data_IF_409605192331
#
_entry.id   IF_409605192331
#
_cell.length_a   1.000
_cell.length_b   1.000
_cell.length_c   1.000
_cell.angle_alpha   90.00
_cell.angle_beta   90.00
_cell.angle_gamma   90.00
#
_symmetry.space_group_name_H-M   'P 1'
#
loop_
_entity.id
_entity.type
_entity.pdbx_description
1 polymer ?
2 polymer ?
3 non-polymer ?
4 non-polymer ?
5 non-polymer ?
6 non-polymer ?
7 water ?
#
# COMPACT_ATOMS: atom_id res chain seq x y z
N UNK A 1 5.22 0.82 35.57
CA UNK A 1 5.79 -0.40 34.91
C UNK A 1 5.91 -0.19 33.41
N UNK A 2 7.14 -0.18 32.90
CA UNK A 2 7.37 0.03 31.46
C UNK A 2 6.52 -0.87 30.56
N UNK A 3 6.19 -2.08 31.03
CA UNK A 3 5.37 -3.01 30.25
C UNK A 3 3.95 -2.47 30.18
N UNK A 4 3.54 -1.79 31.25
CA UNK A 4 2.19 -1.22 31.30
C UNK A 4 2.15 0.03 30.41
N UNK A 5 3.24 0.80 30.44
CA UNK A 5 3.34 2.01 29.65
C UNK A 5 3.26 1.65 28.18
N UNK A 6 3.93 0.56 27.82
CA UNK A 6 3.96 0.06 26.45
C UNK A 6 2.59 -0.45 26.00
N UNK A 7 1.89 -1.13 26.91
CA UNK A 7 0.57 -1.65 26.59
C UNK A 7 -0.41 -0.48 26.35
N UNK A 8 -0.08 0.70 26.86
CA UNK A 8 -0.94 1.88 26.69
C UNK A 8 -0.63 2.58 25.36
N UNK A 9 0.66 2.73 25.06
CA UNK A 9 1.11 3.38 23.82
C UNK A 9 0.60 2.57 22.62
N UNK A 10 0.24 1.32 22.85
CA UNK A 10 -0.29 0.49 21.78
C UNK A 10 -1.79 0.83 21.86
N UNK A 11 -2.10 2.07 21.50
CA UNK A 11 -3.46 2.58 21.54
C UNK A 11 -4.17 2.42 20.23
N UNK A 12 -3.52 1.68 19.34
CA UNK A 12 -4.10 1.44 18.02
C UNK A 12 -4.28 2.70 17.19
N UNK A 13 -5.46 2.86 16.58
CA UNK A 13 -5.76 4.04 15.78
C UNK A 13 -6.32 5.12 16.70
N UNK A 14 -6.56 4.73 17.94
CA UNK A 14 -7.10 5.66 18.92
C UNK A 14 -8.60 5.71 18.96
N UNK A 15 -9.13 6.75 19.61
CA UNK A 15 -10.58 6.94 19.73
C UNK A 15 -11.11 7.38 18.38
N UNK A 16 -12.26 6.82 17.95
CA UNK A 16 -12.83 7.21 16.65
C UNK A 16 -13.18 8.68 16.71
N UNK A 17 -12.84 9.45 15.68
CA UNK A 17 -13.16 10.86 15.69
C UNK A 17 -14.68 11.07 15.55
N UNK A 18 -15.18 12.17 16.11
CA UNK A 18 -16.60 12.52 16.02
C UNK A 18 -16.76 13.47 14.83
N UNK A 19 -17.54 13.05 13.82
CA UNK A 19 -17.76 13.88 12.63
C UNK A 19 -18.52 15.17 12.93
N UNK A 20 -18.44 16.13 12.00
CA UNK A 20 -19.11 17.42 12.16
C UNK A 20 -20.64 17.32 12.24
N UNK A 21 -21.24 18.28 12.96
CA UNK A 21 -22.68 18.30 13.11
C UNK A 21 -23.16 17.12 13.94
N UNK A 22 -22.31 16.65 14.84
CA UNK A 22 -22.63 15.53 15.72
C UNK A 22 -23.28 14.37 14.95
N UNK A 23 -22.67 14.01 13.83
CA UNK A 23 -23.17 12.92 12.99
C UNK A 23 -22.73 11.56 13.52
N UNK A 24 -22.54 11.47 14.84
CA UNK A 24 -22.15 10.23 15.47
C UNK A 24 -20.71 9.82 15.21
N UNK A 25 -20.21 8.76 15.88
CA UNK A 25 -18.84 8.30 15.68
C UNK A 25 -18.62 7.83 14.25
N UNK A 26 -17.56 8.35 13.64
CA UNK A 26 -17.21 8.02 12.26
C UNK A 26 -17.25 6.50 12.03
N UNK A 27 -16.42 5.78 12.77
CA UNK A 27 -16.33 4.33 12.68
C UNK A 27 -16.29 3.66 14.06
N UNK A 28 -16.59 2.37 14.08
CA UNK A 28 -16.58 1.61 15.32
C UNK A 28 -15.36 0.67 15.42
N UNK A 29 -14.85 0.49 16.64
CA UNK A 29 -13.69 -0.37 16.84
C UNK A 29 -13.95 -1.81 16.39
N UNK A 30 -15.22 -2.21 16.40
CA UNK A 30 -15.62 -3.57 15.99
C UNK A 30 -15.60 -3.72 14.48
N UNK A 31 -15.26 -2.67 13.77
CA UNK A 31 -15.22 -2.72 12.32
C UNK A 31 -13.79 -3.07 11.92
N UNK A 32 -12.91 -3.16 12.91
CA UNK A 32 -11.51 -3.49 12.67
C UNK A 32 -11.25 -4.99 12.81
N UNK A 33 -10.35 -5.53 12.00
CA UNK A 33 -10.02 -6.95 12.09
C UNK A 33 -9.03 -7.14 13.22
N UNK A 34 -9.08 -8.28 13.89
CA UNK A 34 -8.19 -8.55 15.00
C UNK A 34 -6.91 -9.25 14.56
N UNK A 35 -5.78 -8.78 15.07
CA UNK A 35 -4.49 -9.35 14.72
C UNK A 35 -3.69 -9.64 15.97
N UNK A 36 -2.56 -10.30 15.83
CA UNK A 36 -1.74 -10.68 16.97
C UNK A 36 -0.58 -9.76 17.36
N UNK A 37 -0.54 -8.55 16.82
CA UNK A 37 0.56 -7.65 17.15
C UNK A 37 0.11 -6.26 17.59
N UNK A 38 0.95 -5.57 18.37
CA UNK A 38 0.66 -4.23 18.87
C UNK A 38 0.89 -3.16 17.81
N UNK A 39 0.17 -2.04 17.92
CA UNK A 39 0.30 -0.94 16.98
C UNK A 39 0.18 0.41 17.63
N UNK A 40 1.15 1.27 17.40
CA UNK A 40 1.08 2.62 17.93
C UNK A 40 0.38 3.41 16.83
N UNK A 41 -0.17 4.59 17.16
CA UNK A 41 -0.87 5.39 16.15
C UNK A 41 -0.02 6.31 15.28
N UNK A 42 -0.45 6.47 14.03
CA UNK A 42 0.24 7.37 13.11
C UNK A 42 -0.33 8.76 13.44
N UNK A 43 0.53 9.78 13.51
CA UNK A 43 0.08 11.13 13.83
C UNK A 43 -0.94 11.71 12.84
N UNK A 44 -1.91 12.48 13.34
CA UNK A 44 -2.90 13.14 12.49
C UNK A 44 -2.58 14.63 12.61
N UNK A 45 -1.97 15.18 11.58
CA UNK A 45 -1.58 16.57 11.62
C UNK A 45 -2.15 17.46 10.52
N UNK A 46 -1.87 18.76 10.65
CA UNK A 46 -2.31 19.76 9.69
C UNK A 46 -1.10 19.97 8.81
N UNK A 47 -1.35 20.18 7.53
CA UNK A 47 -0.26 20.38 6.59
C UNK A 47 0.59 21.59 6.93
N UNK A 48 0.05 22.49 7.74
CA UNK A 48 0.78 23.71 8.14
C UNK A 48 1.60 23.46 9.39
N UNK A 49 1.31 22.35 10.06
CA UNK A 49 2.03 21.98 11.25
C UNK A 49 3.44 21.57 10.83
N UNK A 50 4.48 22.23 11.38
CA UNK A 50 5.88 21.96 11.05
C UNK A 50 6.30 20.49 11.27
N UNK A 51 5.63 19.82 12.20
CA UNK A 51 5.94 18.43 12.49
C UNK A 51 5.63 17.56 11.28
N UNK A 52 4.50 17.84 10.64
CA UNK A 52 4.10 17.07 9.46
C UNK A 52 5.15 17.22 8.38
N UNK A 53 5.68 18.43 8.24
CA UNK A 53 6.69 18.68 7.23
C UNK A 53 7.94 17.90 7.59
N UNK A 54 8.18 17.78 8.89
CA UNK A 54 9.34 17.07 9.39
C UNK A 54 9.24 15.56 9.12
N UNK A 55 8.09 14.98 9.42
CA UNK A 55 7.89 13.55 9.22
C UNK A 55 8.07 13.16 7.76
N UNK A 56 7.58 13.99 6.86
CA UNK A 56 7.69 13.72 5.44
C UNK A 56 9.13 13.82 5.01
N UNK A 57 9.87 14.72 5.62
CA UNK A 57 11.28 14.90 5.29
C UNK A 57 12.10 13.69 5.75
N UNK A 58 11.78 13.16 6.93
CA UNK A 58 12.52 12.01 7.45
C UNK A 58 11.90 10.71 6.96
N UNK A 59 11.08 10.81 5.94
CA UNK A 59 10.42 9.65 5.37
C UNK A 59 9.75 8.82 6.47
N UNK A 60 8.84 9.45 7.19
CA UNK A 60 8.09 8.77 8.24
C UNK A 60 6.61 9.06 7.91
N UNK A 61 5.73 8.07 8.14
CA UNK A 61 4.31 8.25 7.84
C UNK A 61 3.60 9.32 8.66
N UNK A 62 2.59 9.93 8.04
CA UNK A 62 1.80 10.96 8.68
C UNK A 62 0.51 11.15 7.92
N UNK A 63 -0.58 11.38 8.65
CA UNK A 63 -1.86 11.62 8.01
C UNK A 63 -2.10 13.13 8.03
N UNK A 64 -2.29 13.72 6.85
CA UNK A 64 -2.53 15.15 6.72
C UNK A 64 -4.04 15.30 6.61
N UNK A 65 -4.62 15.97 7.60
CA UNK A 65 -6.06 16.16 7.67
C UNK A 65 -6.66 17.26 6.79
N UNK A 66 -5.86 18.26 6.43
CA UNK A 66 -6.38 19.37 5.65
C UNK A 66 -5.55 19.80 4.42
N UNK A 67 -5.46 18.94 3.42
CA UNK A 67 -4.65 19.28 2.25
C UNK A 67 -5.55 19.74 1.13
N UNK A 68 -6.77 19.22 1.11
CA UNK A 68 -7.71 19.56 0.06
C UNK A 68 -7.12 18.99 -1.22
N UNK A 69 -6.33 17.94 -1.07
CA UNK A 69 -5.69 17.34 -2.22
C UNK A 69 -6.67 16.88 -3.30
N UNK A 70 -7.65 16.07 -2.92
CA UNK A 70 -8.62 15.59 -3.89
C UNK A 70 -10.00 16.12 -3.54
N UNK A 71 -10.03 17.38 -3.14
CA UNK A 71 -11.25 18.07 -2.78
C UNK A 71 -12.40 17.86 -3.78
N UNK A 72 -12.13 18.07 -5.08
CA UNK A 72 -13.18 17.90 -6.09
C UNK A 72 -13.67 16.47 -6.17
N UNK A 73 -12.83 15.55 -5.72
CA UNK A 73 -13.17 14.14 -5.76
C UNK A 73 -13.98 13.67 -4.57
N UNK A 74 -14.08 14.49 -3.54
CA UNK A 74 -14.84 14.09 -2.36
C UNK A 74 -16.33 13.89 -2.67
N UNK A 75 -16.75 14.27 -3.88
CA UNK A 75 -18.15 14.10 -4.28
C UNK A 75 -18.33 12.85 -5.12
N UNK A 76 -17.22 12.15 -5.35
CA UNK A 76 -17.26 10.91 -6.15
C UNK A 76 -18.01 9.77 -5.47
N UNK A 77 -18.73 9.00 -6.27
CA UNK A 77 -19.47 7.84 -5.77
C UNK A 77 -19.72 7.02 -7.02
N UNK A 78 -20.37 5.87 -6.87
CA UNK A 78 -20.60 4.99 -8.01
C UNK A 78 -21.34 5.68 -9.15
N UNK A 79 -22.52 6.23 -8.83
CA UNK A 79 -23.33 6.91 -9.83
C UNK A 79 -22.55 7.99 -10.59
N UNK A 80 -21.90 8.89 -9.87
CA UNK A 80 -21.13 9.95 -10.50
C UNK A 80 -20.09 9.39 -11.46
N UNK A 81 -19.23 8.52 -10.93
CA UNK A 81 -18.19 7.93 -11.75
C UNK A 81 -18.75 7.19 -12.93
N UNK A 82 -19.77 6.35 -12.71
CA UNK A 82 -20.34 5.62 -13.83
C UNK A 82 -20.77 6.53 -15.01
N UNK A 83 -21.12 7.76 -14.70
CA UNK A 83 -21.57 8.70 -15.72
C UNK A 83 -20.37 9.40 -16.31
N UNK A 84 -19.40 9.72 -15.47
CA UNK A 84 -18.21 10.44 -15.91
C UNK A 84 -16.88 9.72 -16.11
N UNK A 85 -16.68 8.59 -15.41
CA UNK A 85 -15.42 7.88 -15.51
C UNK A 85 -14.99 7.52 -16.92
N UNK A 86 -15.97 7.34 -17.81
CA UNK A 86 -15.65 7.01 -19.19
C UNK A 86 -15.99 5.58 -19.54
N UNK A 87 -15.58 5.14 -20.72
CA UNK A 87 -15.87 3.78 -21.15
C UNK A 87 -14.59 2.99 -21.46
N UNK A 88 -13.51 3.33 -20.73
CA UNK A 88 -12.26 2.62 -20.91
C UNK A 88 -12.35 1.34 -20.10
N UNK A 89 -11.36 0.46 -20.24
CA UNK A 89 -11.36 -0.79 -19.47
C UNK A 89 -10.85 -0.57 -18.05
N UNK A 90 -11.40 -1.34 -17.12
CA UNK A 90 -11.00 -1.24 -15.72
C UNK A 90 -10.57 -2.57 -15.12
N UNK A 91 -9.35 -2.60 -14.60
CA UNK A 91 -8.83 -3.81 -13.98
C UNK A 91 -9.62 -4.06 -12.70
N UNK A 92 -10.26 -5.22 -12.63
CA UNK A 92 -11.05 -5.59 -11.47
C UNK A 92 -10.71 -6.99 -10.98
N UNK A 93 -10.14 -7.07 -9.78
CA UNK A 93 -9.76 -8.34 -9.18
C UNK A 93 -10.94 -8.97 -8.46
N UNK A 94 -11.11 -10.27 -8.67
CA UNK A 94 -12.20 -11.01 -8.06
C UNK A 94 -11.66 -12.12 -7.18
N UNK A 95 -12.08 -12.18 -5.92
CA UNK A 95 -11.59 -13.21 -5.03
C UNK A 95 -12.68 -13.90 -4.20
N UNK A 96 -12.32 -15.04 -3.63
CA UNK A 96 -13.23 -15.84 -2.81
C UNK A 96 -12.97 -15.57 -1.33
N UNK A 97 -12.00 -14.69 -1.04
CA UNK A 97 -11.68 -14.36 0.34
C UNK A 97 -11.41 -12.87 0.44
N UNK A 98 -11.33 -12.34 1.65
CA UNK A 98 -11.10 -10.90 1.82
C UNK A 98 -9.70 -10.45 1.44
N UNK A 99 -8.75 -11.38 1.46
CA UNK A 99 -7.37 -11.05 1.12
C UNK A 99 -7.15 -10.99 -0.38
N UNK A 100 -6.72 -9.82 -0.84
CA UNK A 100 -6.42 -9.63 -2.26
C UNK A 100 -4.90 -9.50 -2.36
N UNK A 101 -4.23 -10.63 -2.54
CA UNK A 101 -2.79 -10.65 -2.64
C UNK A 101 -2.37 -10.31 -4.06
N UNK A 102 -1.55 -9.28 -4.19
CA UNK A 102 -1.07 -8.87 -5.50
C UNK A 102 -0.10 -9.91 -6.07
N UNK A 103 -0.11 -10.05 -7.39
CA UNK A 103 0.80 -10.96 -8.09
C UNK A 103 1.13 -10.42 -9.47
N UNK A 104 2.43 -10.26 -9.72
CA UNK A 104 2.96 -9.76 -10.98
C UNK A 104 2.79 -10.88 -12.02
N UNK A 105 2.12 -10.56 -13.13
CA UNK A 105 1.89 -11.57 -14.16
C UNK A 105 3.13 -11.90 -14.99
N UNK A 106 4.05 -10.95 -15.11
CA UNK A 106 5.28 -11.18 -15.86
C UNK A 106 6.12 -12.26 -15.19
N UNK A 107 5.97 -12.41 -13.88
CA UNK A 107 6.78 -13.38 -13.16
C UNK A 107 6.15 -14.74 -12.91
N UNK A 108 4.91 -14.94 -13.36
CA UNK A 108 4.23 -16.22 -13.17
C UNK A 108 4.91 -17.33 -13.95
N UNK A 109 5.69 -16.93 -14.95
CA UNK A 109 6.44 -17.86 -15.78
C UNK A 109 7.44 -18.68 -14.93
N UNK A 110 8.27 -17.98 -14.16
CA UNK A 110 9.28 -18.62 -13.32
C UNK A 110 8.71 -19.47 -12.18
N UNK A 111 7.40 -19.38 -11.97
CA UNK A 111 6.76 -20.15 -10.92
C UNK A 111 5.44 -20.74 -11.41
N UNK A 112 5.52 -21.91 -12.05
CA UNK A 112 4.34 -22.59 -12.56
C UNK A 112 3.41 -23.05 -11.42
N UNK A 113 3.98 -23.51 -10.32
CA UNK A 113 3.21 -24.00 -9.17
C UNK A 113 2.37 -22.94 -8.44
N UNK A 114 2.55 -21.69 -8.85
CA UNK A 114 1.79 -20.60 -8.23
C UNK A 114 0.39 -20.47 -8.82
N UNK A 115 -0.62 -20.59 -7.97
CA UNK A 115 -2.02 -20.46 -8.40
C UNK A 115 -2.65 -19.28 -7.64
N UNK A 116 -2.77 -18.11 -8.28
CA UNK A 116 -3.35 -16.90 -7.67
C UNK A 116 -4.76 -17.09 -7.07
N UNK A 117 -4.96 -16.63 -5.83
CA UNK A 117 -6.25 -16.77 -5.15
C UNK A 117 -7.32 -15.78 -5.63
N UNK A 118 -6.95 -14.87 -6.53
CA UNK A 118 -7.88 -13.87 -7.06
C UNK A 118 -7.61 -13.76 -8.55
N UNK A 119 -8.62 -13.39 -9.33
CA UNK A 119 -8.44 -13.25 -10.77
C UNK A 119 -8.76 -11.85 -11.25
N UNK A 120 -7.98 -11.40 -12.23
CA UNK A 120 -8.18 -10.09 -12.80
C UNK A 120 -9.10 -10.20 -14.01
N UNK A 121 -10.03 -9.26 -14.15
CA UNK A 121 -10.96 -9.25 -15.28
C UNK A 121 -11.28 -7.85 -15.76
N UNK A 122 -10.84 -7.52 -16.98
CA UNK A 122 -11.11 -6.19 -17.55
C UNK A 122 -12.60 -6.06 -17.85
N UNK A 123 -13.15 -4.87 -17.63
CA UNK A 123 -14.56 -4.60 -17.89
C UNK A 123 -14.82 -3.10 -17.88
N UNK A 124 -16.03 -2.72 -18.27
CA UNK A 124 -16.44 -1.32 -18.31
C UNK A 124 -16.95 -0.97 -16.91
N UNK A 125 -16.84 0.31 -16.54
CA UNK A 125 -17.27 0.73 -15.22
C UNK A 125 -18.71 0.38 -14.87
N UNK A 126 -19.60 0.45 -15.86
CA UNK A 126 -20.99 0.14 -15.58
C UNK A 126 -21.14 -1.35 -15.28
N UNK A 127 -20.35 -2.16 -15.97
CA UNK A 127 -20.36 -3.61 -15.78
C UNK A 127 -19.90 -3.89 -14.36
N UNK A 128 -18.84 -3.19 -13.95
CA UNK A 128 -18.31 -3.34 -12.61
C UNK A 128 -19.41 -3.02 -11.61
N UNK A 129 -20.07 -1.88 -11.81
CA UNK A 129 -21.14 -1.49 -10.90
C UNK A 129 -22.26 -2.53 -10.97
N UNK A 130 -22.56 -2.98 -12.18
CA UNK A 130 -23.59 -3.99 -12.39
C UNK A 130 -23.20 -5.23 -11.57
N UNK A 131 -22.01 -5.75 -11.84
CA UNK A 131 -21.53 -6.93 -11.12
C UNK A 131 -21.53 -6.69 -9.60
N UNK A 132 -21.38 -5.43 -9.22
CA UNK A 132 -21.37 -5.08 -7.81
C UNK A 132 -22.79 -5.23 -7.27
N UNK A 133 -23.76 -4.81 -8.07
CA UNK A 133 -25.16 -4.91 -7.68
C UNK A 133 -25.64 -6.37 -7.64
N UNK A 134 -25.22 -7.13 -8.65
CA UNK A 134 -25.61 -8.53 -8.72
C UNK A 134 -25.25 -9.29 -7.44
N UNK A 135 -23.99 -9.19 -7.03
CA UNK A 135 -23.53 -9.88 -5.82
C UNK A 135 -24.37 -9.44 -4.61
N UNK A 136 -24.65 -8.14 -4.55
CA UNK A 136 -25.46 -7.60 -3.47
C UNK A 136 -26.83 -8.24 -3.55
N UNK A 137 -27.36 -8.31 -4.76
CA UNK A 137 -28.68 -8.90 -4.97
C UNK A 137 -28.73 -10.36 -4.56
N UNK A 138 -27.95 -11.20 -5.24
CA UNK A 138 -27.91 -12.63 -4.96
C UNK A 138 -27.31 -12.93 -3.57
N UNK A 139 -26.90 -11.87 -2.85
CA UNK A 139 -26.32 -12.04 -1.53
C UNK A 139 -25.11 -12.96 -1.54
N UNK A 140 -24.41 -12.99 -2.68
CA UNK A 140 -23.24 -13.84 -2.83
C UNK A 140 -22.09 -13.55 -1.86
N UNK A 141 -21.03 -14.35 -1.98
CA UNK A 141 -19.87 -14.18 -1.11
C UNK A 141 -18.66 -13.63 -1.87
N UNK A 142 -18.69 -13.79 -3.18
CA UNK A 142 -17.60 -13.31 -4.03
C UNK A 142 -17.26 -11.86 -3.74
N UNK A 143 -15.97 -11.52 -3.81
CA UNK A 143 -15.51 -10.16 -3.56
C UNK A 143 -14.81 -9.55 -4.76
N UNK A 144 -14.99 -8.25 -4.94
CA UNK A 144 -14.37 -7.52 -6.04
C UNK A 144 -13.49 -6.40 -5.51
N UNK A 145 -12.55 -5.95 -6.32
CA UNK A 145 -11.68 -4.86 -5.93
C UNK A 145 -11.17 -4.21 -7.20
N UNK A 146 -11.66 -3.01 -7.48
CA UNK A 146 -11.27 -2.30 -8.68
C UNK A 146 -10.00 -1.53 -8.39
N UNK A 147 -9.01 -1.73 -9.25
CA UNK A 147 -7.72 -1.06 -9.11
C UNK A 147 -7.27 -0.71 -10.52
N UNK A 148 -7.42 0.56 -10.88
CA UNK A 148 -7.07 0.99 -12.22
C UNK A 148 -6.38 2.33 -12.30
N UNK A 149 -5.29 2.40 -13.06
CA UNK A 149 -4.56 3.66 -13.23
C UNK A 149 -5.44 4.60 -14.03
N UNK A 150 -5.59 5.84 -13.58
CA UNK A 150 -6.41 6.81 -14.30
C UNK A 150 -5.70 7.35 -15.55
N UNK A 151 -6.39 7.28 -16.69
CA UNK A 151 -5.81 7.69 -17.97
C UNK A 151 -6.62 8.67 -18.83
N UNK A 152 -6.13 8.86 -20.05
CA UNK A 152 -6.72 9.75 -21.07
C UNK A 152 -8.21 9.53 -21.28
N UNK A 153 -8.65 8.30 -21.05
CA UNK A 153 -10.04 7.93 -21.30
C UNK A 153 -10.98 8.23 -20.14
N UNK A 154 -10.83 9.37 -19.49
CA UNK A 154 -11.80 9.74 -18.46
C UNK A 154 -12.58 10.94 -18.93
N UNK A 155 -13.87 10.96 -18.58
CA UNK A 155 -14.74 12.06 -18.96
C UNK A 155 -14.20 13.44 -18.61
N UNK A 156 -14.76 14.45 -19.24
CA UNK A 156 -14.33 15.83 -19.01
C UNK A 156 -14.55 16.25 -17.55
N UNK A 157 -15.58 15.74 -16.90
CA UNK A 157 -15.82 16.11 -15.51
C UNK A 157 -14.72 15.56 -14.61
N UNK A 158 -14.36 14.30 -14.85
CA UNK A 158 -13.29 13.66 -14.09
C UNK A 158 -12.00 14.42 -14.34
N UNK A 159 -11.84 14.90 -15.58
CA UNK A 159 -10.66 15.66 -15.93
C UNK A 159 -10.72 17.02 -15.24
N UNK A 160 -11.93 17.55 -15.13
CA UNK A 160 -12.14 18.85 -14.49
C UNK A 160 -11.84 18.74 -13.01
N UNK A 161 -12.30 17.66 -12.39
CA UNK A 161 -12.06 17.45 -10.97
C UNK A 161 -10.57 17.37 -10.71
N UNK A 162 -9.86 16.69 -11.61
CA UNK A 162 -8.43 16.55 -11.50
C UNK A 162 -7.77 17.90 -11.38
N UNK A 163 -8.21 18.84 -12.22
CA UNK A 163 -7.66 20.19 -12.23
C UNK A 163 -7.85 20.85 -10.87
N UNK A 164 -8.93 20.48 -10.18
CA UNK A 164 -9.22 21.05 -8.89
C UNK A 164 -8.44 20.45 -7.72
N UNK A 165 -7.58 19.48 -8.02
CA UNK A 165 -6.77 18.84 -6.99
C UNK A 165 -5.78 19.90 -6.53
N UNK A 166 -5.28 19.78 -5.30
CA UNK A 166 -4.34 20.77 -4.80
C UNK A 166 -2.92 20.53 -5.31
N UNK A 167 -2.73 20.69 -6.61
CA UNK A 167 -1.40 20.50 -7.18
C UNK A 167 -0.33 21.41 -6.60
N UNK A 168 -0.72 22.60 -6.19
CA UNK A 168 0.23 23.55 -5.62
C UNK A 168 0.99 22.89 -4.47
N UNK A 169 0.24 22.36 -3.51
CA UNK A 169 0.81 21.70 -2.32
C UNK A 169 1.60 20.43 -2.61
N UNK A 170 1.08 19.59 -3.47
CA UNK A 170 1.79 18.35 -3.74
C UNK A 170 2.99 18.57 -4.65
N UNK A 171 2.91 19.56 -5.54
CA UNK A 171 4.03 19.83 -6.43
C UNK A 171 5.21 20.29 -5.60
N UNK A 172 4.94 21.07 -4.55
CA UNK A 172 6.02 21.55 -3.70
C UNK A 172 6.63 20.40 -2.92
N UNK A 173 5.79 19.49 -2.45
CA UNK A 173 6.27 18.35 -1.69
C UNK A 173 7.22 17.55 -2.58
N UNK A 174 6.85 17.42 -3.85
CA UNK A 174 7.68 16.70 -4.82
C UNK A 174 9.02 17.43 -4.94
N UNK A 175 8.96 18.70 -5.28
CA UNK A 175 10.17 19.47 -5.46
C UNK A 175 11.08 19.53 -4.24
N UNK A 176 10.51 19.79 -3.08
CA UNK A 176 11.31 19.89 -1.86
C UNK A 176 11.94 18.59 -1.38
N UNK A 177 11.34 17.47 -1.75
CA UNK A 177 11.84 16.15 -1.36
C UNK A 177 12.71 15.51 -2.45
N UNK A 178 12.96 16.26 -3.51
CA UNK A 178 13.78 15.78 -4.62
C UNK A 178 13.22 14.59 -5.39
N UNK A 179 11.97 14.28 -5.13
CA UNK A 179 11.31 13.15 -5.78
C UNK A 179 11.16 13.23 -7.32
N UNK A 180 11.17 12.05 -7.93
CA UNK A 180 11.02 11.97 -9.38
C UNK A 180 9.62 12.35 -9.85
N UNK A 181 9.25 11.94 -11.05
CA UNK A 181 7.94 12.30 -11.57
C UNK A 181 6.78 11.49 -11.03
N UNK A 182 5.57 11.99 -11.28
CA UNK A 182 4.36 11.32 -10.84
C UNK A 182 4.15 10.24 -11.88
N UNK A 183 4.21 8.98 -11.46
CA UNK A 183 4.07 7.91 -12.42
C UNK A 183 2.63 7.48 -12.65
N UNK A 184 1.75 7.73 -11.68
CA UNK A 184 0.35 7.34 -11.85
C UNK A 184 -0.54 7.73 -10.69
N UNK A 185 -1.83 7.48 -10.90
CA UNK A 185 -2.85 7.74 -9.91
C UNK A 185 -3.75 6.53 -9.92
N UNK A 186 -3.55 5.64 -8.97
CA UNK A 186 -4.34 4.43 -8.90
C UNK A 186 -5.68 4.68 -8.22
N UNK A 187 -6.74 4.31 -8.91
CA UNK A 187 -8.08 4.45 -8.37
C UNK A 187 -8.38 3.13 -7.71
N UNK A 188 -8.76 3.19 -6.45
CA UNK A 188 -9.06 1.96 -5.73
C UNK A 188 -10.47 2.01 -5.16
N UNK A 189 -11.30 1.10 -5.64
CA UNK A 189 -12.68 1.02 -5.17
C UNK A 189 -12.86 -0.42 -4.76
N UNK A 190 -13.09 -0.64 -3.47
CA UNK A 190 -13.27 -1.99 -2.98
C UNK A 190 -14.45 -2.16 -2.05
N UNK A 191 -14.93 -3.38 -1.94
CA UNK A 191 -16.06 -3.70 -1.07
C UNK A 191 -15.63 -3.72 0.38
N UNK A 192 -16.59 -3.62 1.29
CA UNK A 192 -16.32 -3.62 2.71
C UNK A 192 -15.68 -4.91 3.19
N UNK A 193 -14.62 -4.77 3.98
CA UNK A 193 -13.93 -5.94 4.50
C UNK A 193 -12.73 -6.36 3.65
N UNK A 194 -12.65 -5.85 2.42
CA UNK A 194 -11.54 -6.17 1.50
C UNK A 194 -10.21 -5.80 2.10
N UNK A 195 -9.22 -6.66 1.93
CA UNK A 195 -7.89 -6.44 2.49
C UNK A 195 -6.75 -6.56 1.49
N UNK A 196 -5.83 -5.60 1.51
CA UNK A 196 -4.66 -5.67 0.65
C UNK A 196 -3.54 -6.04 1.62
N UNK A 197 -3.08 -7.30 1.57
CA UNK A 197 -2.03 -7.83 2.44
C UNK A 197 -0.77 -6.96 2.48
N UNK A 198 -0.06 -7.03 3.59
CA UNK A 198 1.15 -6.26 3.80
C UNK A 198 2.16 -6.36 2.65
N UNK A 199 2.66 -5.22 2.21
CA UNK A 199 3.64 -5.16 1.14
C UNK A 199 4.28 -3.78 1.19
N UNK A 200 5.29 -3.59 0.34
CA UNK A 200 5.96 -2.30 0.25
C UNK A 200 6.11 -1.96 -1.22
N UNK A 201 6.04 -0.66 -1.53
CA UNK A 201 6.18 -0.22 -2.91
C UNK A 201 7.50 0.48 -3.09
N UNK A 202 7.98 0.53 -4.32
CA UNK A 202 9.25 1.17 -4.62
C UNK A 202 9.06 2.60 -5.09
N UNK A 203 8.00 3.24 -4.61
CA UNK A 203 7.71 4.62 -4.96
C UNK A 203 7.10 5.33 -3.76
N UNK A 204 7.25 6.65 -3.72
CA UNK A 204 6.71 7.48 -2.65
C UNK A 204 5.22 7.57 -2.94
N UNK A 205 4.41 7.64 -1.89
CA UNK A 205 2.96 7.65 -2.07
C UNK A 205 2.18 8.59 -1.14
N UNK A 206 1.20 9.28 -1.72
CA UNK A 206 0.32 10.16 -0.97
C UNK A 206 -1.05 9.53 -1.18
N UNK A 207 -1.48 8.81 -0.15
CA UNK A 207 -2.73 8.08 -0.15
C UNK A 207 -3.92 8.99 0.17
N UNK A 208 -4.63 9.44 -0.86
CA UNK A 208 -5.77 10.33 -0.67
C UNK A 208 -7.11 9.60 -0.58
N UNK A 209 -7.66 9.50 0.62
CA UNK A 209 -8.94 8.82 0.87
C UNK A 209 -10.14 9.66 0.40
N UNK A 210 -11.02 9.02 -0.34
CA UNK A 210 -12.21 9.68 -0.91
C UNK A 210 -13.59 9.28 -0.40
N UNK A 211 -13.84 7.99 -0.21
CA UNK A 211 -15.14 7.51 0.24
C UNK A 211 -14.93 6.33 1.15
N UNK A 212 -15.73 6.26 2.20
CA UNK A 212 -15.60 5.17 3.14
C UNK A 212 -14.36 5.32 4.01
N UNK A 213 -14.10 4.29 4.81
CA UNK A 213 -12.94 4.32 5.69
C UNK A 213 -11.97 3.14 5.53
N UNK A 214 -10.67 3.46 5.60
CA UNK A 214 -9.63 2.45 5.48
C UNK A 214 -8.66 2.48 6.65
N UNK A 215 -8.38 1.29 7.18
CA UNK A 215 -7.45 1.16 8.27
C UNK A 215 -6.11 0.82 7.63
N UNK A 216 -5.12 1.64 7.91
CA UNK A 216 -3.79 1.45 7.34
C UNK A 216 -2.79 1.08 8.42
N UNK A 217 -2.25 -0.14 8.34
CA UNK A 217 -1.25 -0.60 9.31
C UNK A 217 0.09 -0.62 8.62
N UNK A 218 1.01 0.23 9.06
CA UNK A 218 2.33 0.32 8.46
C UNK A 218 3.46 -0.23 9.34
N UNK A 219 4.54 -0.66 8.68
CA UNK A 219 5.72 -1.18 9.38
C UNK A 219 6.97 -0.57 8.76
N UNK A 220 7.92 -0.13 9.60
CA UNK A 220 9.17 0.48 9.15
C UNK A 220 10.02 -0.47 8.32
N UNK A 221 10.78 0.07 7.36
CA UNK A 221 11.62 -0.81 6.55
C UNK A 221 12.61 -1.66 7.34
N UNK A 222 12.89 -1.27 8.60
CA UNK A 222 13.83 -2.06 9.39
C UNK A 222 13.17 -3.29 9.97
N UNK A 223 11.93 -3.55 9.59
CA UNK A 223 11.24 -4.72 10.08
C UNK A 223 11.14 -5.77 8.99
N UNK A 224 12.08 -5.69 8.06
CA UNK A 224 12.19 -6.63 6.96
C UNK A 224 12.31 -8.06 7.49
N UNK A 225 13.05 -8.22 8.58
CA UNK A 225 13.27 -9.53 9.20
C UNK A 225 12.01 -10.15 9.75
N UNK A 226 11.02 -9.31 10.07
CA UNK A 226 9.77 -9.80 10.65
C UNK A 226 8.65 -9.99 9.64
N UNK A 227 8.84 -9.55 8.42
CA UNK A 227 7.77 -9.66 7.43
C UNK A 227 7.94 -10.69 6.31
N UNK A 228 9.13 -11.23 6.18
CA UNK A 228 9.44 -12.30 5.21
C UNK A 228 8.92 -12.19 3.77
N UNK A 229 9.29 -11.13 3.04
CA UNK A 229 8.82 -11.02 1.66
C UNK A 229 9.17 -12.21 0.74
N UNK A 230 8.32 -12.45 -0.25
CA UNK A 230 8.54 -13.52 -1.21
C UNK A 230 9.84 -13.24 -1.94
N UNK A 231 10.42 -14.28 -2.56
CA UNK A 231 11.67 -14.06 -3.30
C UNK A 231 11.42 -13.01 -4.38
N UNK A 232 12.41 -12.20 -4.67
CA UNK A 232 12.26 -11.14 -5.67
C UNK A 232 11.68 -11.58 -7.02
N UNK A 233 12.06 -12.77 -7.48
CA UNK A 233 11.57 -13.29 -8.76
C UNK A 233 10.18 -13.89 -8.68
N UNK A 234 9.65 -14.01 -7.48
CA UNK A 234 8.32 -14.57 -7.28
C UNK A 234 7.26 -13.57 -7.70
N UNK A 235 6.16 -14.06 -8.29
CA UNK A 235 5.12 -13.11 -8.70
C UNK A 235 4.61 -12.28 -7.52
N UNK A 236 4.76 -12.79 -6.30
CA UNK A 236 4.32 -12.03 -5.14
C UNK A 236 5.45 -11.22 -4.51
N UNK A 237 6.39 -10.82 -5.33
CA UNK A 237 7.52 -10.02 -4.90
C UNK A 237 7.04 -8.76 -4.18
N UNK A 238 7.70 -8.41 -3.08
CA UNK A 238 7.36 -7.17 -2.37
C UNK A 238 6.13 -7.32 -1.50
N UNK A 239 5.56 -8.53 -1.45
CA UNK A 239 4.46 -8.81 -0.53
C UNK A 239 5.02 -9.67 0.61
N UNK A 240 4.34 -9.69 1.74
CA UNK A 240 4.77 -10.49 2.88
C UNK A 240 4.17 -11.88 2.75
N UNK A 241 4.93 -12.91 3.16
CA UNK A 241 4.45 -14.29 3.08
C UNK A 241 3.62 -14.66 4.29
N UNK A 242 3.74 -13.86 5.34
CA UNK A 242 3.02 -14.11 6.58
C UNK A 242 1.52 -13.87 6.48
N UNK A 243 0.73 -14.89 6.81
CA UNK A 243 -0.72 -14.72 6.78
C UNK A 243 -1.08 -14.05 8.10
N UNK A 244 -1.52 -12.80 8.04
CA UNK A 244 -1.89 -12.06 9.25
C UNK A 244 -3.07 -12.67 10.02
N UNK A 245 -3.97 -13.36 9.33
CA UNK A 245 -5.10 -13.98 10.00
C UNK A 245 -4.64 -15.26 10.71
N UNK A 246 -3.58 -15.85 10.18
CA UNK A 246 -2.97 -17.05 10.76
C UNK A 246 -1.46 -17.08 10.56
N UNK A 247 -0.72 -16.44 11.45
CA UNK A 247 0.74 -16.42 11.34
C UNK A 247 1.38 -17.77 11.62
N UNK A 248 2.25 -18.21 10.71
CA UNK A 248 2.95 -19.47 10.87
C UNK A 248 4.23 -19.11 11.60
N UNK A 249 4.17 -19.09 12.92
CA UNK A 249 5.32 -18.74 13.73
C UNK A 249 6.52 -19.66 13.61
N UNK A 250 6.32 -20.85 13.06
CA UNK A 250 7.41 -21.80 12.87
C UNK A 250 8.24 -21.33 11.68
N UNK A 251 7.57 -21.01 10.59
CA UNK A 251 8.22 -20.54 9.38
C UNK A 251 8.68 -19.08 9.51
N UNK A 252 7.88 -18.29 10.19
CA UNK A 252 8.19 -16.87 10.35
C UNK A 252 8.25 -16.45 11.82
N UNK A 253 9.25 -16.95 12.56
CA UNK A 253 9.36 -16.62 13.98
C UNK A 253 9.48 -15.15 14.36
N UNK A 254 10.17 -14.35 13.57
CA UNK A 254 10.33 -12.94 13.88
C UNK A 254 9.09 -12.09 13.73
N UNK A 255 7.96 -12.70 13.36
CA UNK A 255 6.73 -11.96 13.20
C UNK A 255 6.12 -11.64 14.56
N UNK A 256 6.74 -12.15 15.62
CA UNK A 256 6.27 -11.93 16.97
C UNK A 256 6.96 -10.72 17.56
N UNK A 257 7.85 -10.11 16.79
CA UNK A 257 8.59 -8.95 17.22
C UNK A 257 8.09 -7.75 16.44
N UNK A 258 7.08 -7.99 15.61
CA UNK A 258 6.54 -6.94 14.77
C UNK A 258 5.65 -5.93 15.49
N UNK A 259 5.88 -4.66 15.18
CA UNK A 259 5.12 -3.56 15.75
C UNK A 259 4.68 -2.63 14.64
N UNK A 260 3.38 -2.43 14.51
CA UNK A 260 2.87 -1.56 13.47
C UNK A 260 2.46 -0.16 13.90
N UNK A 261 2.30 0.70 12.92
CA UNK A 261 1.87 2.09 13.11
C UNK A 261 0.58 2.12 12.34
N UNK A 262 -0.55 2.22 13.04
CA UNK A 262 -1.80 2.22 12.32
C UNK A 262 -2.62 3.50 12.42
N UNK A 263 -3.61 3.61 11.56
CA UNK A 263 -4.47 4.78 11.51
C UNK A 263 -5.66 4.45 10.63
N UNK A 264 -6.74 5.19 10.80
CA UNK A 264 -7.92 5.00 9.98
C UNK A 264 -8.08 6.30 9.22
N UNK A 265 -8.10 6.22 7.89
CA UNK A 265 -8.27 7.41 7.08
C UNK A 265 -9.68 7.45 6.52
N UNK A 266 -10.20 8.66 6.39
CA UNK A 266 -11.53 8.85 5.87
C UNK A 266 -11.51 9.93 4.82
N UNK A 267 -12.67 10.28 4.25
CA UNK A 267 -12.78 11.31 3.21
C UNK A 267 -12.08 12.60 3.59
N UNK A 268 -11.11 13.00 2.78
CA UNK A 268 -10.39 14.23 3.07
C UNK A 268 -9.00 14.02 3.64
N UNK A 269 -8.75 12.84 4.22
CA UNK A 269 -7.45 12.55 4.79
C UNK A 269 -6.44 12.09 3.76
N UNK A 270 -5.18 12.47 3.95
CA UNK A 270 -4.11 12.08 3.06
C UNK A 270 -3.01 11.44 3.90
N UNK A 271 -2.78 10.15 3.65
CA UNK A 271 -1.75 9.39 4.37
C UNK A 271 -0.46 9.32 3.57
N UNK A 272 0.64 9.71 4.19
CA UNK A 272 1.91 9.62 3.49
C UNK A 272 2.50 8.25 3.76
N UNK A 273 2.61 7.44 2.73
CA UNK A 273 3.20 6.12 2.85
C UNK A 273 4.58 6.25 2.23
N UNK A 274 5.61 6.38 3.07
CA UNK A 274 6.97 6.51 2.56
C UNK A 274 7.41 5.27 1.79
N UNK A 275 8.23 5.49 0.76
CA UNK A 275 8.75 4.41 -0.06
C UNK A 275 9.40 3.37 0.86
N UNK A 276 9.23 2.08 0.52
CA UNK A 276 9.79 0.97 1.28
C UNK A 276 9.04 0.62 2.54
N UNK A 277 8.15 1.50 3.01
CA UNK A 277 7.41 1.20 4.22
C UNK A 277 6.38 0.14 3.92
N UNK A 278 6.23 -0.83 4.82
CA UNK A 278 5.28 -1.89 4.59
C UNK A 278 3.93 -1.36 4.99
N UNK A 279 2.87 -1.83 4.33
CA UNK A 279 1.55 -1.40 4.72
C UNK A 279 0.51 -2.45 4.44
N UNK A 280 -0.48 -2.49 5.31
CA UNK A 280 -1.59 -3.41 5.25
C UNK A 280 -2.81 -2.51 5.20
N UNK A 281 -3.63 -2.65 4.16
CA UNK A 281 -4.81 -1.81 4.02
C UNK A 281 -6.10 -2.63 4.05
N UNK A 282 -7.07 -2.18 4.83
CA UNK A 282 -8.35 -2.87 4.89
C UNK A 282 -9.55 -1.93 4.98
N UNK A 283 -10.55 -2.22 4.16
CA UNK A 283 -11.78 -1.43 4.14
C UNK A 283 -12.60 -1.96 5.30
N UNK A 284 -12.86 -1.10 6.29
CA UNK A 284 -13.61 -1.49 7.49
C UNK A 284 -14.81 -2.37 7.21
N UNK A 285 -15.03 -3.31 8.12
CA UNK A 285 -16.14 -4.24 8.02
C UNK A 285 -17.45 -3.46 8.15
N UNK A 286 -18.41 -3.78 7.28
CA UNK A 286 -19.72 -3.14 7.27
C UNK A 286 -19.66 -1.63 7.18
N UNK A 287 -18.66 -1.13 6.47
CA UNK A 287 -18.51 0.31 6.31
C UNK A 287 -18.85 0.76 4.91
N UNK A 288 -19.31 -0.17 4.09
CA UNK A 288 -19.68 0.16 2.72
C UNK A 288 -18.46 0.15 1.80
N UNK A 289 -18.65 0.53 0.56
CA UNK A 289 -17.54 0.54 -0.39
C UNK A 289 -16.57 1.69 -0.09
N UNK A 290 -15.31 1.50 -0.45
CA UNK A 290 -14.31 2.53 -0.21
C UNK A 290 -13.73 3.05 -1.52
N UNK A 291 -13.35 4.32 -1.54
CA UNK A 291 -12.76 4.95 -2.70
C UNK A 291 -11.51 5.74 -2.31
N UNK A 292 -10.42 5.47 -3.01
CA UNK A 292 -9.13 6.09 -2.76
C UNK A 292 -8.44 6.31 -4.08
N UNK A 293 -7.60 7.33 -4.12
CA UNK A 293 -6.82 7.63 -5.29
C UNK A 293 -5.45 7.93 -4.73
N UNK A 294 -4.43 7.20 -5.17
CA UNK A 294 -3.10 7.44 -4.66
C UNK A 294 -2.27 8.21 -5.67
N UNK A 295 -1.12 8.69 -5.21
CA UNK A 295 -0.20 9.42 -6.05
C UNK A 295 1.15 8.76 -5.92
N UNK A 296 1.60 8.10 -6.98
CA UNK A 296 2.90 7.45 -6.94
C UNK A 296 4.00 8.27 -7.59
N UNK A 297 5.07 8.49 -6.85
CA UNK A 297 6.22 9.26 -7.34
C UNK A 297 7.51 8.45 -7.25
N UNK A 298 8.37 8.56 -8.26
CA UNK A 298 9.63 7.86 -8.24
C UNK A 298 10.40 8.50 -7.10
N UNK A 299 11.25 7.73 -6.41
CA UNK A 299 12.00 8.32 -5.31
C UNK A 299 13.15 9.19 -5.77
N UNK A 300 13.78 9.91 -4.85
CA UNK A 300 14.91 10.75 -5.20
C UNK A 300 16.06 9.82 -5.60
N UNK A 301 16.96 10.30 -6.47
CA UNK A 301 18.08 9.46 -6.89
C UNK A 301 19.01 9.19 -5.71
N UNK A 302 19.87 8.18 -5.86
CA UNK A 302 20.81 7.82 -4.81
C UNK A 302 21.77 9.00 -4.64
N UNK A 303 22.05 9.39 -3.38
CA UNK A 303 22.95 10.51 -3.08
C UNK A 303 24.31 10.35 -3.78
N UNK A 304 25.01 11.47 -3.97
CA UNK A 304 26.33 11.43 -4.62
C UNK A 304 27.33 10.78 -3.67
N UNK A 305 27.26 11.15 -2.39
CA UNK A 305 28.15 10.59 -1.39
C UNK A 305 27.30 9.73 -0.43
N UNK A 306 27.73 8.48 -0.20
CA UNK A 306 27.04 7.54 0.66
C UNK A 306 27.56 7.66 2.09
N UNK A 307 26.64 7.74 3.05
CA UNK A 307 27.01 7.87 4.44
C UNK A 307 26.83 6.54 5.11
N UNK A 308 27.53 6.32 6.22
CA UNK A 308 27.42 5.07 6.96
C UNK A 308 27.10 5.29 8.44
N UNK A 309 26.49 4.28 9.10
CA UNK A 309 26.12 3.01 8.47
C UNK A 309 24.90 3.25 7.59
N UNK A 310 24.67 2.33 6.66
CA UNK A 310 23.54 2.38 5.75
C UNK A 310 22.22 2.35 6.49
N UNK A 311 21.22 3.01 5.91
CA UNK A 311 19.88 3.05 6.48
C UNK A 311 19.22 1.75 6.09
N UNK A 312 18.14 1.39 6.77
CA UNK A 312 17.43 0.15 6.48
C UNK A 312 17.00 -0.01 5.01
N UNK A 313 16.34 1.00 4.47
CA UNK A 313 15.85 0.90 3.10
C UNK A 313 16.97 0.71 2.09
N UNK A 314 18.18 1.14 2.43
CA UNK A 314 19.31 0.98 1.53
C UNK A 314 19.72 -0.47 1.52
N UNK A 315 19.65 -1.11 2.68
CA UNK A 315 19.99 -2.50 2.77
C UNK A 315 18.93 -3.29 2.02
N UNK A 316 17.71 -2.80 2.02
CA UNK A 316 16.64 -3.49 1.31
C UNK A 316 16.94 -3.41 -0.17
N UNK A 317 17.43 -2.26 -0.60
CA UNK A 317 17.76 -2.04 -2.01
C UNK A 317 18.85 -3.02 -2.45
N UNK A 318 19.85 -3.17 -1.58
CA UNK A 318 20.98 -4.05 -1.80
C UNK A 318 20.55 -5.51 -1.86
N UNK A 319 19.75 -5.95 -0.90
CA UNK A 319 19.30 -7.34 -0.88
C UNK A 319 18.51 -7.67 -2.13
N UNK A 320 17.74 -6.69 -2.63
CA UNK A 320 16.95 -6.90 -3.82
C UNK A 320 17.84 -7.09 -5.02
N UNK A 321 18.84 -6.21 -5.16
CA UNK A 321 19.76 -6.28 -6.28
C UNK A 321 20.56 -7.58 -6.29
N UNK A 322 20.96 -8.04 -5.11
CA UNK A 322 21.70 -9.29 -5.03
C UNK A 322 20.89 -10.41 -5.65
N UNK A 323 19.60 -10.49 -5.29
CA UNK A 323 18.73 -11.53 -5.82
C UNK A 323 18.56 -11.38 -7.32
N UNK A 324 18.47 -10.15 -7.77
CA UNK A 324 18.32 -9.89 -9.19
C UNK A 324 19.58 -10.33 -9.92
N UNK A 325 20.73 -9.81 -9.49
CA UNK A 325 21.99 -10.17 -10.12
C UNK A 325 22.21 -11.67 -10.20
N UNK A 326 22.02 -12.36 -9.06
CA UNK A 326 22.17 -13.81 -9.05
C UNK A 326 21.26 -14.47 -10.07
N UNK A 327 20.02 -14.01 -10.12
CA UNK A 327 19.05 -14.57 -11.04
C UNK A 327 19.56 -14.47 -12.47
N UNK A 328 20.10 -13.31 -12.81
CA UNK A 328 20.62 -13.11 -14.15
C UNK A 328 21.85 -13.98 -14.41
N UNK A 329 22.79 -13.93 -13.48
CA UNK A 329 24.04 -14.68 -13.60
C UNK A 329 23.93 -16.20 -13.65
N UNK A 330 22.94 -16.77 -12.98
CA UNK A 330 22.78 -18.22 -12.97
C UNK A 330 21.90 -18.67 -14.12
N UNK A 331 21.30 -17.70 -14.82
CA UNK A 331 20.44 -18.02 -15.95
C UNK A 331 19.11 -18.63 -15.58
N UNK A 332 18.91 -18.93 -14.29
CA UNK A 332 17.67 -19.52 -13.84
C UNK A 332 17.38 -19.08 -12.41
N UNK A 333 16.30 -18.30 -12.21
CA UNK A 333 15.85 -17.75 -10.93
C UNK A 333 15.63 -18.80 -9.88
N UNK A 334 15.47 -20.04 -10.31
CA UNK A 334 15.22 -21.15 -9.39
C UNK A 334 16.51 -21.55 -8.69
N UNK A 335 17.65 -21.17 -9.26
CA UNK A 335 18.93 -21.53 -8.67
C UNK A 335 19.40 -20.53 -7.63
N UNK A 336 18.70 -19.41 -7.50
CA UNK A 336 19.08 -18.40 -6.54
C UNK A 336 19.08 -18.93 -5.10
N UNK A 337 17.97 -19.51 -4.67
CA UNK A 337 17.90 -20.04 -3.32
C UNK A 337 18.99 -21.04 -2.99
N UNK A 338 19.19 -22.07 -3.84
CA UNK A 338 20.22 -23.07 -3.58
C UNK A 338 21.61 -22.45 -3.43
N UNK A 339 21.91 -21.44 -4.23
CA UNK A 339 23.22 -20.82 -4.12
C UNK A 339 23.38 -20.08 -2.78
N UNK A 340 22.36 -19.31 -2.41
CA UNK A 340 22.37 -18.55 -1.17
C UNK A 340 22.50 -19.43 0.04
N UNK A 341 21.76 -20.54 0.05
CA UNK A 341 21.83 -21.48 1.16
C UNK A 341 23.23 -22.07 1.27
N UNK A 342 23.79 -22.46 0.13
CA UNK A 342 25.13 -23.03 0.07
C UNK A 342 26.15 -22.03 0.61
N UNK A 343 25.93 -20.75 0.28
CA UNK A 343 26.83 -19.68 0.70
C UNK A 343 26.83 -19.41 2.21
N UNK A 344 25.70 -19.64 2.87
CA UNK A 344 25.62 -19.36 4.30
C UNK A 344 25.62 -20.55 5.25
N UNK A 345 25.06 -21.69 4.84
CA UNK A 345 25.03 -22.86 5.72
C UNK A 345 26.37 -23.24 6.29
N UNK A 346 26.50 -23.17 7.61
CA UNK A 346 27.76 -23.53 8.22
C UNK A 346 28.86 -22.54 7.97
N UNK A 347 28.52 -21.39 7.39
CA UNK A 347 29.49 -20.36 7.10
C UNK A 347 29.14 -19.04 7.79
N UNK A 348 27.88 -18.67 7.69
CA UNK A 348 27.39 -17.41 8.26
C UNK A 348 26.21 -17.54 9.21
N UNK A 349 25.53 -18.69 9.20
CA UNK A 349 24.35 -18.89 10.04
C UNK A 349 24.63 -19.68 11.32
N UNK B 1 31.41 2.72 -6.31
CA UNK B 1 31.15 2.16 -7.67
C UNK B 1 30.14 1.00 -7.63
N UNK B 2 30.55 -0.15 -7.09
CA UNK B 2 29.68 -1.31 -7.00
C UNK B 2 28.60 -0.99 -5.97
N UNK B 3 28.98 -0.18 -4.99
CA UNK B 3 28.07 0.24 -3.92
C UNK B 3 26.88 0.94 -4.54
N UNK B 4 27.15 1.87 -5.46
CA UNK B 4 26.09 2.60 -6.14
C UNK B 4 25.25 1.58 -6.91
N UNK B 5 25.94 0.62 -7.52
CA UNK B 5 25.31 -0.44 -8.29
C UNK B 5 24.27 -1.23 -7.44
N UNK B 6 24.66 -1.53 -6.22
CA UNK B 6 23.82 -2.27 -5.29
C UNK B 6 22.73 -1.41 -4.70
N UNK B 7 22.98 -0.10 -4.62
CA UNK B 7 22.00 0.83 -4.08
C UNK B 7 20.89 1.21 -5.06
N UNK B 8 21.19 1.22 -6.36
CA UNK B 8 20.17 1.59 -7.33
C UNK B 8 18.87 0.81 -7.12
N UNK B 9 17.75 1.54 -7.13
CA UNK B 9 16.45 0.94 -6.92
C UNK B 9 15.52 0.87 -8.13
N UNK B 10 14.48 0.05 -7.98
CA UNK B 10 13.49 -0.10 -9.02
C UNK B 10 12.31 0.81 -8.67
N UNK B 11 11.23 0.71 -9.45
CA UNK B 11 10.05 1.53 -9.20
C UNK B 11 8.79 0.70 -9.14
N UNK B 12 8.93 -0.60 -8.91
CA UNK B 12 7.77 -1.48 -8.82
C UNK B 12 6.77 -1.15 -7.70
N UNK B 13 5.50 -1.22 -8.05
CA UNK B 13 4.43 -0.91 -7.11
C UNK B 13 3.35 -1.97 -7.16
N UNK B 14 2.25 -1.71 -6.45
CA UNK B 14 1.14 -2.64 -6.40
C UNK B 14 0.25 -2.44 -7.61
N UNK B 15 0.83 -2.67 -8.78
CA UNK B 15 0.11 -2.65 -10.04
C UNK B 15 0.88 -3.45 -11.06
N UNK B 16 0.19 -3.89 -12.11
CA UNK B 16 0.84 -4.52 -13.25
C UNK B 16 1.63 -3.50 -14.08
N UNK B 17 2.80 -3.91 -14.57
CA UNK B 17 3.68 -3.06 -15.38
C UNK B 17 4.10 -1.79 -14.62
X LIG C 1 1.06 -0.21 -1.75
X LIG D 1 -0.95 1.68 -2.29
X LIG D 1 -1.66 0.43 -1.85
X LIG D 1 -3.73 -0.74 -1.24
X LIG D 1 -5.19 -0.40 -1.07
X LIG D 1 -1.60 2.68 -2.47
X LIG D 1 0.37 1.71 -2.50
X LIG D 1 -1.07 -0.59 -1.66
X LIG D 1 -6.06 -1.32 -0.71
X LIG D 1 -3.00 0.48 -1.65
X LIG D 1 -5.56 0.74 -1.28
X LIG E 1 -14.30 -13.43 3.93
X LIG E 1 -14.71 -12.20 4.67
X LIG E 1 -14.56 -14.61 4.79
X LIG E 1 -15.06 -13.54 2.68
X LIG E 1 -12.87 -13.36 3.62
X LIG F 1 -0.59 -14.37 2.71
X LIG F 1 -0.63 -15.83 3.02
X LIG F 1 0.42 -14.15 1.64
X LIG F 1 -1.93 -13.91 2.26
X LIG F 1 -0.22 -13.60 3.91
X LIG G 1 -21.29 -15.95 -5.07
X LIG G 1 -20.92 -16.57 -3.77
X LIG G 1 -22.71 -16.26 -5.37
X LIG G 1 -21.14 -14.49 -4.95
X LIG G 1 -20.41 -16.45 -6.15
X LIG H 1 -17.85 -7.70 5.66
X LIG H 1 -16.52 -8.32 5.82
X LIG H 1 -17.81 -6.34 6.24
X LIG H 1 -18.18 -7.62 4.21
X LIG H 1 -18.86 -8.54 6.32
X LIG I 1 14.91 3.78 7.13
X LIG I 1 16.12 4.35 7.78
X LIG I 1 14.13 3.06 8.15
X LIG I 1 14.09 4.90 6.58
X LIG I 1 15.28 2.89 6.00
X LIG J 1 -0.70 18.87 -13.47
X LIG J 1 -2.01 18.29 -13.49
X LIG J 1 0.30 17.93 -12.73
X LIG J 1 0.37 16.64 -13.46
X LIG J 1 1.69 18.60 -12.70
X LIG J 1 2.62 17.75 -12.02
X LIG K 1 -4.07 -3.38 -11.99
X LIG K 1 -3.13 -4.05 -11.15
X LIG K 1 -3.41 -2.13 -12.61
X LIG K 1 -2.27 -2.52 -13.41
X LIG K 1 -4.43 -1.41 -13.49
X LIG K 1 -3.81 -0.24 -14.06
X LIG L 1 15.72 -5.21 8.78
X LIG L 1 15.46 -6.60 8.71
X LIG L 1 17.07 -4.95 8.07
X LIG L 1 16.99 -5.36 6.66
X LIG L 1 17.37 -3.45 8.15
X LIG L 1 18.63 -3.23 7.49
X LIG M 1 -6.27 -9.30 -21.92
X LIG M 1 -6.44 -10.71 -21.80
X LIG M 1 -5.30 -8.79 -20.82
X LIG M 1 -3.98 -9.43 -21.00
X LIG M 1 -5.14 -7.27 -20.94
X LIG M 1 -4.27 -6.79 -19.89
#
# INVERSE_FOLDING_TARGET
MAATAAEAVASGSGEPREEAGALGPAWDESQLRSYSFPTRPIPRLSQSDPRAEELIENEEPVVLTDTNLVYPALKWDLEYLQENIGNGDFSVYSASTHKFLYYDEKKMANFQNFKPRSNREEMKFHEFVEKLQDIQQRGGEERLYLQQTLNDTVGRKIVMDFLGFNWNWINKQQGKRGWGQLTSNLLLIGMEGNVTPAHYDEQQNFFAQIKGYKRCILFPPDQFECLYPYPVHHPCDRQSQVDFDNPDYERFPNFQNVVGYETVVGPGDVLYIPMYWWHHIESLLNGGITITVNFWYKGAPTPKRIEYPLKAHQKVAIMRNIEKMLGEALGNPQEVGPLLNTMIKGRYN
EVVKLLLEHGADVLAQD
ZN ZN
OGA C1 C2 C4 C5 O1 O2 O2' O3 N1 O4
SO4 S O1 O2 O3 O4
SO4 S O1 O2 O3 O4
SO4 S O1 O2 O3 O4
SO4 S O1 O2 O3 O4
SO4 S O1 O2 O3 O4
GOL C1 O1 C2 O2 C3 O3
GOL C1 O1 C2 O2 C3 O3
GOL C1 O1 C2 O2 C3 O3
GOL C1 O1 C2 O2 C3 O3
#
